data_IF_896714949384
#
_entry.id   IF_896714949384
#
_cell.length_a   1.000
_cell.length_b   1.000
_cell.length_c   1.000
_cell.angle_alpha   90.00
_cell.angle_beta   90.00
_cell.angle_gamma   90.00
#
_symmetry.space_group_name_H-M   'P 1'
#
loop_
_entity.id
_entity.type
_entity.pdbx_description
1 polymer ?
#
# COMPACT_ATOMS: atom_id res chain seq x y z
N UNK A 1 14.24 -1.44 18.32
CA UNK A 1 13.56 -2.31 17.05
C UNK A 1 14.23 -1.54 15.52
N UNK A 2 14.72 -0.17 15.22
CA UNK A 2 15.45 -0.09 13.97
C UNK A 2 16.99 -0.53 13.99
N UNK A 3 17.58 -0.65 15.17
CA UNK A 3 18.82 -1.05 15.37
C UNK A 3 19.55 -2.40 14.58
N UNK A 4 18.93 -3.02 14.87
CA UNK A 4 19.01 -4.83 14.45
C UNK A 4 19.26 -4.82 13.03
N UNK A 5 19.07 -3.74 11.90
CA UNK A 5 19.40 -4.24 10.66
C UNK A 5 20.65 -3.61 10.35
N UNK A 6 21.84 -3.95 10.09
CA UNK A 6 22.81 -3.61 9.70
C UNK A 6 22.69 -2.31 8.34
N UNK A 7 22.05 -2.67 7.40
CA UNK A 7 22.16 -2.50 5.92
C UNK A 7 20.68 -1.81 5.43
N UNK A 8 20.07 -1.15 6.86
CA UNK A 8 18.41 -0.65 6.30
C UNK A 8 18.63 0.77 7.60
N UNK A 9 18.30 1.97 7.04
CA UNK A 9 17.33 2.95 7.91
C UNK A 9 16.57 3.59 7.39
N UNK A 10 15.89 3.75 8.89
CA UNK A 10 14.53 4.33 9.24
C UNK A 10 14.59 5.67 8.41
N UNK A 11 13.38 5.82 7.53
CA UNK A 11 13.16 7.44 6.93
C UNK A 11 12.08 7.79 7.54
N UNK A 12 12.38 8.97 8.36
CA UNK A 12 10.99 9.61 9.39
C UNK A 12 10.39 10.76 7.70
N UNK A 13 8.80 10.11 7.67
CA UNK A 13 8.13 11.00 6.90
C UNK A 13 7.50 11.97 7.59
N UNK A 14 6.48 12.95 7.69
CA UNK A 14 6.00 13.95 8.12
C UNK A 14 4.75 13.65 8.47
N UNK A 15 4.07 14.21 9.07
CA UNK A 15 2.78 13.19 9.66
C UNK A 15 1.85 14.11 8.75
N UNK A 16 0.62 13.62 8.02
CA UNK A 16 -0.09 14.08 7.15
C UNK A 16 0.58 14.07 5.82
N UNK A 17 1.05 13.60 5.44
CA UNK A 17 1.90 13.65 4.32
C UNK A 17 1.64 12.91 3.49
N UNK A 18 0.85 12.29 2.36
CA UNK A 18 0.82 10.81 1.89
C UNK A 18 1.24 10.97 0.73
N UNK A 19 1.25 12.52 0.21
CA UNK A 19 2.04 12.62 -0.96
C UNK A 19 3.49 12.22 -1.08
N UNK A 20 4.21 12.27 0.00
CA UNK A 20 5.53 12.15 0.56
C UNK A 20 5.66 10.57 1.20
N UNK A 21 4.80 9.86 0.89
CA UNK A 21 4.96 8.39 1.58
C UNK A 21 4.84 7.46 -0.15
N UNK A 22 5.79 7.09 -0.62
CA UNK A 22 5.88 6.43 -2.21
C UNK A 22 4.36 5.83 -2.46
N UNK A 23 4.63 4.77 -1.56
CA UNK A 23 3.32 3.68 -1.66
C UNK A 23 1.43 3.95 -2.01
N UNK A 24 1.78 5.34 -1.32
CA UNK A 24 0.33 6.19 -1.81
C UNK A 24 0.57 5.94 -3.36
N UNK A 25 1.46 6.13 -3.97
CA UNK A 25 1.17 6.56 -5.74
C UNK A 25 0.84 4.90 -6.25
N UNK A 26 1.00 3.40 -5.72
CA UNK A 26 1.43 2.20 -6.02
C UNK A 26 -0.04 2.00 -5.57
N UNK A 27 -1.04 2.70 -4.24
CA UNK A 27 -2.24 2.20 -3.63
C UNK A 27 -2.89 3.29 -5.21
N UNK A 28 -2.92 4.30 -5.10
CA UNK A 28 -3.76 4.77 -6.45
C UNK A 28 -3.71 4.43 -7.82
N UNK A 29 -2.96 4.01 -7.95
CA UNK A 29 -2.53 2.55 -9.19
C UNK A 29 -3.61 1.35 -9.44
N UNK A 30 -3.18 1.36 -8.32
CA UNK A 30 -4.32 -0.39 -7.49
C UNK A 30 -5.61 0.12 -7.56
N UNK A 31 -6.21 0.87 -7.14
CA UNK A 31 -7.29 1.25 -6.99
C UNK A 31 -8.14 2.23 -8.51
N UNK A 32 -7.24 3.02 -9.00
CA UNK A 32 -7.69 3.14 -10.57
C UNK A 32 -7.94 2.37 -11.15
N UNK A 33 -7.43 1.58 -11.23
CA UNK A 33 -7.20 0.13 -12.30
C UNK A 33 -7.98 -1.21 -11.95
N UNK A 34 -7.38 -1.84 -11.36
CA UNK A 34 -8.09 -2.98 -10.88
C UNK A 34 -8.96 -3.03 -10.15
N UNK A 35 -8.99 -1.96 -8.50
CA UNK A 35 -9.96 -2.09 -7.70
C UNK A 35 -11.12 -1.40 -8.05
N UNK A 36 -10.91 -0.41 -8.99
CA UNK A 36 -12.36 0.50 -9.20
C UNK A 36 -13.57 -0.65 -9.45
N UNK A 37 -14.78 0.23 -8.51
CA UNK A 37 -16.01 -0.52 -9.07
C UNK A 37 -16.45 -1.78 -8.66
N UNK A 38 -15.12 -2.27 -8.05
CA UNK A 38 -15.35 -3.96 -7.99
C UNK A 38 -16.64 -4.15 -6.46
N UNK A 39 -17.26 -4.87 -6.42
CA UNK A 39 -17.78 -5.55 -5.57
C UNK A 39 -17.62 -6.78 -4.68
N UNK A 40 -16.85 -6.49 -3.27
CA UNK A 40 -16.07 -7.41 -2.83
C UNK A 40 -17.07 -8.88 -1.87
N UNK A 41 -17.29 -9.78 -2.07
CA UNK A 41 -18.53 -10.63 -1.46
C UNK A 41 -18.00 -10.56 -0.13
N UNK A 42 -16.58 -11.54 0.17
CA UNK A 42 -15.89 -11.59 1.56
C UNK A 42 -14.49 -11.60 1.31
N UNK A 43 -14.13 -11.03 2.82
CA UNK A 43 -12.61 -10.74 3.10
C UNK A 43 -11.54 -11.35 2.36
N UNK A 44 -11.67 -12.90 1.92
CA UNK A 44 -10.93 -13.46 0.97
C UNK A 44 -10.80 -13.06 -0.62
N UNK A 45 -12.11 -12.81 -0.66
CA UNK A 45 -12.00 -11.91 -2.17
C UNK A 45 -11.40 -10.63 -2.34
N UNK A 46 -11.54 -9.62 -1.42
CA UNK A 46 -10.84 -8.55 -1.37
C UNK A 46 -9.36 -9.33 -1.51
N UNK A 47 -8.47 -10.03 -0.79
CA UNK A 47 -7.31 -10.34 -1.10
C UNK A 47 -6.80 -10.89 -1.99
N UNK A 48 -7.45 -11.93 -2.87
CA UNK A 48 -7.35 -12.63 -4.07
C UNK A 48 -7.56 -11.64 -5.07
N UNK A 49 -8.24 -10.58 -5.13
CA UNK A 49 -8.13 -9.21 -5.98
C UNK A 49 -7.51 -8.53 -6.03
N UNK A 50 -6.46 -8.20 -4.80
CA UNK A 50 -5.25 -7.02 -4.67
C UNK A 50 -3.88 -7.93 -5.04
N UNK A 51 -4.17 -9.66 -4.86
CA UNK A 51 -2.99 -10.28 -5.02
C UNK A 51 -2.52 -10.37 -6.66
N UNK A 52 -4.35 -10.57 -7.17
CA UNK A 52 -4.10 -10.65 -8.74
C UNK A 52 -3.32 -9.45 -9.46
N UNK A 53 -3.93 -7.99 -8.77
CA UNK A 53 -3.73 -7.00 -9.33
C UNK A 53 -2.27 -6.27 -10.06
#
# INVERSE_FOLDING_TARGET
>A
MANDFKNVSVIKLSPYSPELNPIEQVWRWLRQRYLANQSFTDYHDIISKVCDA
#
